data_IF_777114214754
#
_entry.id   IF_777114214754
#
_cell.length_a   1.000
_cell.length_b   1.000
_cell.length_c   1.000
_cell.angle_alpha   90.00
_cell.angle_beta   90.00
_cell.angle_gamma   90.00
#
_symmetry.space_group_name_H-M   'P 1'
#
loop_
_entity.id
_entity.type
_entity.pdbx_description
1 polymer ?
#
# COMPACT_ATOMS: atom_id res chain seq x y z
N UNK A 1 -25.89 -5.04 9.14
CA UNK A 1 -24.14 -4.40 8.18
C UNK A 1 -25.03 -3.72 7.36
N UNK A 2 -26.26 -3.49 6.66
CA UNK A 2 -26.67 -2.80 5.61
C UNK A 2 -26.95 -1.46 6.22
N UNK A 3 -27.78 -1.44 7.42
CA UNK A 3 -28.00 -0.14 7.97
C UNK A 3 -26.42 0.47 8.28
N UNK A 4 -25.76 -0.13 9.09
CA UNK A 4 -24.87 0.49 9.66
C UNK A 4 -23.88 1.48 8.00
N UNK A 5 -23.97 0.93 7.05
CA UNK A 5 -23.45 1.02 6.25
C UNK A 5 -24.15 2.44 5.04
N UNK A 6 -25.36 2.11 5.15
CA UNK A 6 -26.56 3.05 4.53
C UNK A 6 -26.14 4.60 5.55
N UNK A 7 -26.68 4.47 6.95
CA UNK A 7 -25.90 5.51 7.53
C UNK A 7 -25.06 5.65 7.17
N UNK A 8 -23.65 5.37 7.36
CA UNK A 8 -22.08 6.21 7.86
C UNK A 8 -22.20 7.00 6.19
N UNK A 9 -22.77 6.25 4.67
CA UNK A 9 -22.71 6.95 3.67
C UNK A 9 -23.79 8.11 3.70
N UNK A 10 -25.15 8.26 4.39
CA UNK A 10 -25.73 9.57 4.55
C UNK A 10 -24.82 10.47 5.50
N UNK A 11 -24.56 10.12 6.59
CA UNK A 11 -23.27 11.12 7.24
C UNK A 11 -22.60 12.01 6.85
N UNK A 12 -21.56 10.95 5.07
CA UNK A 12 -20.50 10.91 4.86
C UNK A 12 -20.93 12.53 4.25
N UNK A 13 -22.19 11.98 3.07
CA UNK A 13 -22.43 13.07 2.37
C UNK A 13 -23.32 14.13 2.71
N UNK A 14 -23.88 14.57 4.10
CA UNK A 14 -24.11 15.44 4.69
C UNK A 14 -22.58 16.61 4.70
N UNK A 15 -21.72 15.76 5.27
CA UNK A 15 -20.21 16.49 5.41
C UNK A 15 -19.59 17.20 4.54
N UNK A 16 -19.97 16.26 3.17
CA UNK A 16 -19.23 16.48 2.02
C UNK A 16 -20.24 18.07 1.52
N UNK A 17 -21.92 17.50 1.59
CA UNK A 17 -22.43 19.07 1.31
C UNK A 17 -21.95 20.25 1.79
N UNK A 18 -21.29 20.43 3.21
CA UNK A 18 -21.07 21.27 3.68
C UNK A 18 -19.82 22.31 3.21
N UNK A 19 -19.17 21.44 2.18
CA UNK A 19 -18.38 21.91 1.21
C UNK A 19 -18.99 21.83 -0.35
N UNK A 20 -19.58 21.33 -0.73
CA UNK A 20 -20.41 21.50 -2.20
C UNK A 20 -21.56 20.57 -2.03
N UNK A 21 -22.54 21.69 -1.56
CA UNK A 21 -24.10 21.85 -1.70
C UNK A 21 -25.01 20.50 -2.61
N UNK A 22 -24.18 20.34 -3.78
CA UNK A 22 -24.75 19.52 -4.96
C UNK A 22 -24.31 17.90 -4.84
N UNK A 23 -23.88 17.78 -3.74
CA UNK A 23 -22.75 16.78 -3.33
C UNK A 23 -24.36 15.65 -3.61
N UNK A 24 -23.88 14.15 -3.84
CA UNK A 24 -25.18 13.18 -3.41
C UNK A 24 -24.58 12.17 -3.15
N UNK A 25 -25.86 11.33 -3.00
CA UNK A 25 -24.96 10.09 -2.28
C UNK A 25 -23.92 8.92 -3.38
N UNK A 26 -24.81 9.15 -4.65
CA UNK A 26 -23.97 8.60 -5.60
C UNK A 26 -22.43 8.88 -6.12
N UNK A 27 -22.64 10.47 -6.05
CA UNK A 27 -21.06 11.13 -5.93
C UNK A 27 -20.15 10.47 -4.95
N UNK A 28 -20.19 10.58 -3.57
CA UNK A 28 -19.72 10.31 -2.62
C UNK A 28 -19.23 8.76 -2.77
N UNK A 29 -20.41 7.66 -3.42
CA UNK A 29 -20.34 6.15 -3.53
C UNK A 29 -18.95 5.83 -4.21
N UNK A 30 -18.85 6.96 -5.79
CA UNK A 30 -18.12 6.69 -6.60
C UNK A 30 -16.99 7.46 -6.35
N UNK A 31 -16.54 8.32 -5.15
CA UNK A 31 -15.11 8.86 -4.68
C UNK A 31 -14.40 7.73 -3.68
N UNK A 32 -15.26 7.30 -3.18
CA UNK A 32 -15.04 6.37 -2.42
C UNK A 32 -14.41 5.11 -2.77
N UNK A 33 -15.00 4.69 -4.10
CA UNK A 33 -14.38 3.54 -4.93
C UNK A 33 -12.93 4.01 -5.97
N UNK A 34 -13.21 5.62 -6.42
CA UNK A 34 -12.04 5.87 -6.95
C UNK A 34 -11.27 5.85 -5.86
N UNK A 35 -10.89 6.38 -4.85
CA UNK A 35 -9.57 6.53 -3.82
C UNK A 35 -9.41 4.76 -3.36
N UNK A 36 -9.99 3.99 -2.83
CA UNK A 36 -10.11 2.93 -3.06
C UNK A 36 -9.52 1.89 -4.64
N UNK A 37 -9.47 2.41 -5.13
CA UNK A 37 -9.06 2.08 -6.32
C UNK A 37 -6.99 2.55 -6.82
N UNK A 38 -7.08 4.03 -6.32
CA UNK A 38 -6.09 4.68 -6.23
C UNK A 38 -5.35 3.90 -5.44
N UNK A 39 -5.50 3.95 -4.19
CA UNK A 39 -4.69 3.07 -2.85
C UNK A 39 -4.52 1.58 -3.41
N UNK A 40 -5.22 0.95 -3.97
CA UNK A 40 -4.96 -0.28 -4.23
C UNK A 40 -3.83 -0.72 -5.37
N UNK A 41 -3.81 -0.02 -6.55
CA UNK A 41 -2.69 0.27 -7.42
C UNK A 41 -1.68 0.91 -7.03
N UNK A 42 -1.28 1.81 -5.87
CA UNK A 42 -0.52 2.13 -5.00
C UNK A 42 0.15 0.90 -4.74
N UNK A 43 -0.68 0.37 -3.61
CA UNK A 43 0.13 -0.84 -3.01
C UNK A 43 0.41 -2.00 -3.46
N UNK A 44 -0.04 -2.22 -4.88
CA UNK A 44 0.30 -3.29 -6.04
C UNK A 44 2.32 -2.49 -6.12
N UNK A 45 2.27 -1.32 -6.78
CA UNK A 45 3.42 -1.00 -6.92
C UNK A 45 4.32 -1.01 -5.85
N UNK A 46 3.93 -0.55 -4.67
CA UNK A 46 4.73 -1.25 -3.34
C UNK A 46 5.30 -3.10 -3.73
N UNK A 47 4.32 -3.52 -3.48
CA UNK A 47 4.40 -5.18 -3.24
C UNK A 47 5.20 -5.58 -4.50
N UNK A 48 4.97 -5.27 -5.94
CA UNK A 48 5.87 -5.47 -6.48
C UNK A 48 7.68 -4.79 -6.38
N UNK A 49 7.46 -3.84 -6.08
CA UNK A 49 8.70 -3.11 -5.83
C UNK A 49 9.72 -3.95 -5.09
N UNK A 50 9.15 -4.49 -3.34
CA UNK A 50 9.80 -5.34 -2.41
C UNK A 50 10.12 -6.57 -3.14
N UNK A 51 9.40 -6.98 -4.21
CA UNK A 51 9.72 -8.76 -4.98
C UNK A 51 11.03 -8.61 -5.43
N UNK A 52 11.44 -7.17 -5.71
CA UNK A 52 12.78 -7.05 -6.98
C UNK A 52 13.52 -6.46 -6.60
N UNK A 53 13.06 -5.86 -4.99
CA UNK A 53 14.54 -4.34 -4.49
C UNK A 53 15.29 -5.47 -3.64
N UNK A 54 16.70 -5.43 -4.61
CA UNK A 54 18.01 -5.82 -3.07
C UNK A 54 17.90 -5.38 -1.91
N UNK A 55 17.50 -4.09 -1.38
CA UNK A 55 17.71 -3.40 -0.45
C UNK A 55 16.48 -2.76 -0.16
N UNK A 56 16.10 -2.20 1.17
CA UNK A 56 15.23 -1.45 1.33
C UNK A 56 14.94 -0.18 0.75
N UNK A 57 15.88 0.31 0.33
CA UNK A 57 16.08 1.97 -0.31
C UNK A 57 15.67 1.78 -1.63
N UNK A 58 15.08 0.86 -1.95
CA UNK A 58 15.46 0.33 -3.41
C UNK A 58 13.38 0.16 -3.71
N UNK A 59 12.95 -0.09 -2.69
CA UNK A 59 11.22 -0.45 -2.15
C UNK A 59 10.68 1.11 -2.45
N UNK A 60 9.98 1.10 -3.58
CA UNK A 60 9.39 1.83 -3.70
C UNK A 60 8.08 2.97 -2.86
N UNK A 61 8.33 4.01 -2.70
CA UNK A 61 7.80 5.05 -1.89
C UNK A 61 6.54 5.52 -2.39
N UNK A 62 4.83 5.53 -2.25
CA UNK A 62 3.96 5.57 -2.39
C UNK A 62 3.83 7.33 -2.28
N UNK A 63 3.53 7.72 -3.41
CA UNK A 63 3.31 8.97 -3.26
C UNK A 63 1.70 9.86 -3.17
N UNK A 64 0.99 8.86 -2.49
CA UNK A 64 -0.31 9.22 -2.08
C UNK A 64 -0.54 9.39 -0.80
N UNK A 65 -0.61 10.95 -0.40
CA UNK A 65 -0.23 11.44 0.93
C UNK A 65 -1.69 10.88 2.35
N UNK A 66 -2.23 10.22 1.41
CA UNK A 66 -3.27 9.73 2.38
C UNK A 66 -3.42 8.00 2.24
N UNK A 67 -2.23 7.56 1.58
CA UNK A 67 -1.95 6.06 1.62
C UNK A 67 -1.80 5.40 3.17
N UNK A 68 -1.24 5.68 4.06
CA UNK A 68 -1.51 5.07 5.13
C UNK A 68 -2.44 5.06 6.07
N UNK A 69 -3.58 6.15 5.55
CA UNK A 69 -4.99 6.44 6.13
C UNK A 69 -5.83 5.06 5.80
N UNK A 70 -5.23 4.16 4.71
CA UNK A 70 -6.01 3.32 4.06
C UNK A 70 -4.96 1.95 4.30
N UNK A 71 -4.48 1.83 5.18
CA UNK A 71 -3.78 0.78 5.69
C UNK A 71 -4.73 -0.74 5.80
N UNK A 72 -5.75 0.08 6.73
CA UNK A 72 -6.55 -1.33 7.10
C UNK A 72 -6.96 -2.15 5.42
N UNK A 73 -6.85 -1.33 4.69
CA UNK A 73 -7.55 -2.58 3.76
C UNK A 73 -7.00 -3.78 3.06
N UNK A 74 -5.62 -3.48 3.37
CA UNK A 74 -4.27 -4.24 3.46
C UNK A 74 -4.49 -5.38 4.36
N UNK A 75 -4.54 -5.38 5.60
CA UNK A 75 -4.27 -5.79 6.44
C UNK A 75 -4.82 -7.42 6.55
N UNK A 76 -5.60 -7.68 5.50
CA UNK A 76 -6.54 -8.85 5.15
C UNK A 76 -6.08 -9.43 4.37
N UNK A 77 -4.99 -9.14 3.52
CA UNK A 77 -4.37 -9.10 2.03
C UNK A 77 -2.71 -9.83 2.36
N UNK A 78 -1.98 -9.21 3.53
CA UNK A 78 -0.70 -9.72 4.33
C UNK A 78 -0.75 -11.75 4.25
N UNK A 79 -0.35 -12.23 3.71
CA UNK A 79 0.29 -13.59 4.22
C UNK A 79 1.12 -13.03 4.77
N UNK A 80 1.79 -13.51 6.50
CA UNK A 80 2.85 -13.05 7.14
C UNK A 80 4.10 -13.44 6.17
N UNK A 81 5.00 -13.14 5.45
CA UNK A 81 6.18 -12.86 5.08
C UNK A 81 6.83 -12.16 6.83
N UNK A 82 7.46 -13.78 7.28
CA UNK A 82 8.56 -13.67 7.78
C UNK A 82 10.26 -13.52 6.95
N UNK A 83 10.62 -12.46 6.82
CA UNK A 83 11.60 -11.56 6.53
C UNK A 83 12.57 -13.00 6.77
N UNK A 84 13.03 -13.94 6.58
CA UNK A 84 13.98 -14.99 6.60
C UNK A 84 15.31 -14.30 6.29
N UNK A 85 15.94 -13.55 6.94
CA UNK A 85 17.03 -13.02 6.71
C UNK A 85 18.55 -13.80 7.29
N UNK A 86 18.35 -14.79 5.68
CA UNK A 86 19.63 -15.54 5.72
C UNK A 86 20.48 -14.95 5.24
N UNK A 87 21.79 -14.35 6.43
CA UNK A 87 23.04 -14.17 6.05
C UNK A 87 23.62 -15.26 5.88
N UNK A 88 24.00 -15.67 5.42
CA UNK A 88 25.69 -16.72 4.57
C UNK A 88 25.91 -15.94 3.51
N UNK A 89 27.96 -16.47 3.24
CA UNK A 89 28.78 -15.78 4.45
C UNK A 89 29.57 -15.14 3.16
N UNK A 90 30.34 -14.03 3.62
CA UNK A 90 31.34 -13.77 2.96
C UNK A 90 32.59 -14.99 2.59
N UNK A 91 33.00 -15.46 1.42
CA UNK A 91 34.00 -16.25 0.96
C UNK A 91 35.63 -15.72 0.01
N UNK A 92 36.25 -15.71 1.39
CA UNK A 92 37.52 -14.44 0.68
C UNK A 92 37.64 -15.36 -0.58
N UNK A 93 38.81 -15.20 -1.58
CA UNK A 93 39.65 -15.72 -2.11
C UNK A 93 40.85 -15.51 -1.76
N UNK A 94 41.40 -16.63 -1.02
CA UNK A 94 42.79 -16.53 -0.93
C UNK A 94 43.32 -16.41 -1.75
N UNK A 95 44.34 -16.05 -2.02
CA UNK A 95 45.62 -16.02 -3.20
C UNK A 95 46.40 -17.51 -3.22
N UNK A 96 46.90 -17.63 -4.72
CA UNK A 96 48.02 -18.72 -5.19
C UNK A 96 48.63 -17.68 -5.85
N UNK A 97 49.72 -17.20 -5.62
CA UNK A 97 51.12 -16.55 -6.40
C UNK A 97 51.83 -18.12 -6.08
N UNK A 98 52.71 -18.56 -7.23
CA UNK A 98 54.18 -19.27 -7.51
C UNK A 98 54.37 -18.88 -8.93
N UNK A 99 55.28 -17.62 -8.92
CA UNK A 99 56.13 -18.17 -10.39
C UNK A 99 57.37 -18.26 -9.78
N UNK A 100 58.05 -18.67 -10.85
CA UNK A 100 59.94 -18.70 -11.11
C UNK A 100 59.82 -20.07 -10.38
#
# INVERSE_FOLDING_TARGET
MKHKRHEAITKLTQLVQLYDPSATRVHVLRKIESLRACVRREFKRVQNSKKTAENESDIYTPHLWYYDLFSFMFQAEEPSQEFEKTKEVAASPQSTSVVS
#
